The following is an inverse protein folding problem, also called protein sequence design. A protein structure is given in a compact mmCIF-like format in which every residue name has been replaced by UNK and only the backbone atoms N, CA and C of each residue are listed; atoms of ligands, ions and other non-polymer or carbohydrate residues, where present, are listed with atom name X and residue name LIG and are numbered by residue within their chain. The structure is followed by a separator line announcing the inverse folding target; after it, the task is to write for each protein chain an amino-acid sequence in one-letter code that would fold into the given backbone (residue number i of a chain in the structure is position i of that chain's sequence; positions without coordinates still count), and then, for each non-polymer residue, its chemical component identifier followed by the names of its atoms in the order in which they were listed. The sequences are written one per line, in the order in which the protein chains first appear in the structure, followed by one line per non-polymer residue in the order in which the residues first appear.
data_IF_287387425536
#
_entry.id   IF_287387425536
#
_cell.length_a   1.000
_cell.length_b   1.000
_cell.length_c   1.000
_cell.angle_alpha   90.00
_cell.angle_beta   90.00
_cell.angle_gamma   90.00
#
_symmetry.space_group_name_H-M   'P 1'
#
loop_
_entity.id
_entity.type
_entity.pdbx_description
1 polymer ?
#
# COMPACT_ATOMS: atom_id res chain seq x y z
N UNK A 1 -2.22 8.94 7.92
CA UNK A 1 -2.24 9.57 7.25
C UNK A 1 -1.63 10.82 6.64
N UNK A 2 -0.91 11.02 8.08
CA UNK A 2 -0.12 12.56 7.98
C UNK A 2 0.49 12.51 6.76
N UNK A 3 1.23 12.06 6.43
CA UNK A 3 1.89 12.74 4.97
C UNK A 3 0.96 12.76 3.87
N UNK A 4 -0.04 12.14 3.64
CA UNK A 4 -1.11 12.51 2.83
C UNK A 4 -2.06 13.24 2.59
N UNK A 5 -1.99 13.96 4.17
CA UNK A 5 -2.81 15.21 4.49
C UNK A 5 -2.18 16.80 4.11
N UNK A 6 -0.70 16.38 4.50
CA UNK A 6 0.26 17.54 4.19
C UNK A 6 0.76 17.40 2.87
N UNK A 7 -0.10 16.47 2.21
CA UNK A 7 0.26 16.15 0.14
C UNK A 7 -0.79 16.98 -0.12
N UNK A 8 -2.08 17.27 0.71
CA UNK A 8 -2.85 18.38 -0.27
C UNK A 8 -3.81 18.07 -0.64
N UNK A 9 -4.53 17.33 -1.09
CA UNK A 9 -5.58 17.20 -1.83
C UNK A 9 -6.60 15.95 -1.71
N UNK A 10 -6.48 15.59 -0.62
CA UNK A 10 -6.98 14.15 -0.13
C UNK A 10 -8.41 14.84 -0.44
N UNK A 11 -9.33 13.87 -0.83
CA UNK A 11 -10.55 14.10 -0.80
C UNK A 11 -11.04 12.72 -0.32
N UNK A 12 -12.02 12.57 0.77
CA UNK A 12 -12.81 11.41 1.28
C UNK A 12 -14.00 11.50 0.77
N UNK A 13 -14.40 10.46 0.45
CA UNK A 13 -16.26 10.85 -0.13
C UNK A 13 -16.84 9.36 0.38
N UNK A 14 -17.76 9.47 1.21
CA UNK A 14 -18.39 8.57 1.81
C UNK A 14 -20.03 8.56 1.77
N UNK A 15 -20.41 7.20 1.74
CA UNK A 15 -21.98 6.87 1.72
C UNK A 15 -22.25 6.27 2.21
N UNK A 16 -23.61 6.26 2.73
CA UNK A 16 -24.32 5.04 3.28
C UNK A 16 -24.46 3.72 2.62
N UNK A 17 -23.73 2.79 3.22
CA UNK A 17 -23.86 1.14 2.92
C UNK A 17 -24.75 1.12 2.13
N UNK A 18 -24.90 0.18 1.15
CA UNK A 18 -26.19 -0.02 0.62
C UNK A 18 -26.78 0.69 -0.32
N UNK A 19 -26.41 2.20 -0.17
CA UNK A 19 -27.23 3.26 -1.17
C UNK A 19 -26.82 3.03 -2.51
N UNK A 20 -27.75 2.56 -2.78
CA UNK A 20 -27.21 2.15 -4.49
C UNK A 20 -27.17 3.46 -5.74
N UNK A 21 -28.29 4.45 -5.35
CA UNK A 21 -28.01 5.81 -5.73
C UNK A 21 -26.59 6.34 -5.43
N UNK A 22 -26.17 6.80 -4.59
CA UNK A 22 -24.93 7.05 -4.47
C UNK A 22 -24.01 6.64 -5.07
N UNK A 23 -24.01 5.00 -4.89
CA UNK A 23 -22.57 4.19 -5.36
C UNK A 23 -22.53 4.75 -6.53
N UNK A 24 -23.72 4.54 -7.53
CA UNK A 24 -23.75 4.81 -8.80
C UNK A 24 -23.10 6.13 -9.31
N UNK A 25 -23.81 7.04 -8.34
CA UNK A 25 -23.24 8.58 -8.78
C UNK A 25 -21.87 8.69 -8.74
N UNK A 26 -20.66 8.29 -8.16
CA UNK A 26 -19.53 8.50 -7.60
C UNK A 26 -18.66 6.95 -8.55
N UNK A 27 -19.52 6.33 -8.67
CA UNK A 27 -18.63 5.55 -9.65
C UNK A 27 -17.45 5.53 -10.96
N UNK A 28 -18.24 6.44 -11.43
CA UNK A 28 -17.14 7.12 -12.53
C UNK A 28 -15.68 7.87 -11.42
N UNK A 29 -16.10 7.57 -10.29
CA UNK A 29 -14.39 8.41 -10.14
C UNK A 29 -13.36 7.34 -9.66
N UNK A 30 -14.37 6.18 -9.51
CA UNK A 30 -13.48 5.24 -9.37
C UNK A 30 -12.37 4.66 -10.56
N UNK A 31 -11.24 4.99 -10.36
CA UNK A 31 -9.85 4.76 -11.71
C UNK A 31 -9.38 2.94 -11.01
N UNK A 32 -9.76 2.35 -11.84
CA UNK A 32 -9.12 0.86 -11.98
C UNK A 32 -8.14 0.51 -11.63
N UNK A 33 -7.05 1.13 -12.60
CA UNK A 33 -5.61 1.29 -12.66
C UNK A 33 -5.30 1.64 -11.33
N UNK A 34 -5.58 2.91 -10.78
CA UNK A 34 -5.05 3.28 -9.50
C UNK A 34 -5.44 2.59 -8.01
N UNK A 35 -6.56 1.76 -7.99
CA UNK A 35 -7.54 1.37 -7.26
C UNK A 35 -6.66 -0.17 -7.05
N UNK A 36 -6.13 -0.91 -8.32
CA UNK A 36 -5.30 -1.83 -8.36
C UNK A 36 -3.93 -1.37 -7.71
N UNK A 37 -3.14 -0.42 -8.17
CA UNK A 37 -1.81 -0.18 -7.54
C UNK A 37 -1.94 0.07 -5.82
N UNK A 38 -2.98 0.82 -5.28
CA UNK A 38 -3.43 1.34 -4.06
C UNK A 38 -3.97 0.22 -3.12
N UNK A 39 -5.02 -0.90 -3.87
CA UNK A 39 -4.94 -2.40 -3.24
C UNK A 39 -3.93 -2.77 -3.06
N UNK A 40 -2.47 -2.93 -3.62
CA UNK A 40 -0.83 -3.31 -2.93
C UNK A 40 -0.73 -2.82 -2.51
N UNK A 41 -0.23 -1.81 -2.27
CA UNK A 41 0.27 -0.65 -1.56
C UNK A 41 -0.12 -1.27 0.12
N UNK A 42 -1.39 -1.07 0.09
CA UNK A 42 -1.93 -1.22 1.41
C UNK A 42 -2.52 -3.01 2.04
N UNK A 43 -2.15 -3.42 1.01
CA UNK A 43 -2.02 -4.91 1.80
C UNK A 43 -0.64 -5.37 1.97
N UNK A 44 0.26 -4.52 1.75
CA UNK A 44 1.29 -4.45 2.14
C UNK A 44 1.75 -4.05 3.31
N UNK A 45 1.06 -2.78 3.74
CA UNK A 45 0.94 -1.90 5.07
C UNK A 45 0.29 -2.80 5.72
N UNK A 46 -0.77 -3.38 5.84
CA UNK A 46 -1.43 -4.16 6.43
C UNK A 46 -0.73 -5.24 7.14
N UNK A 47 -0.28 -5.85 6.22
CA UNK A 47 0.56 -7.31 6.44
C UNK A 47 2.29 -6.94 7.23
N UNK A 48 2.76 -5.59 6.81
CA UNK A 48 4.02 -5.45 8.11
C UNK A 48 3.23 -4.28 9.14
N UNK A 49 2.11 -4.23 9.47
CA UNK A 49 0.97 -3.58 10.75
C UNK A 49 1.75 -2.53 10.62
N UNK A 50 2.52 -1.37 10.07
CA UNK A 50 3.05 -0.18 9.83
C UNK A 50 2.48 0.75 10.49
N UNK A 51 3.21 1.84 11.50
CA UNK A 51 2.73 2.73 11.84
C UNK A 51 2.98 4.11 11.36
N UNK A 52 2.73 5.22 12.11
CA UNK A 52 3.36 6.15 11.62
C UNK A 52 4.77 6.51 12.44
N UNK A 53 4.92 5.72 13.05
CA UNK A 53 6.81 6.00 14.09
C UNK A 53 7.48 4.90 13.06
N UNK A 54 7.20 4.03 12.29
CA UNK A 54 7.97 3.42 10.95
C UNK A 54 7.74 3.66 9.52
N UNK A 55 9.24 4.14 9.04
CA UNK A 55 9.31 4.65 7.69
C UNK A 55 8.95 3.48 6.99
N UNK A 56 7.44 3.10 6.63
CA UNK A 56 6.93 2.10 5.35
C UNK A 56 6.51 2.84 4.18
N UNK A 57 7.01 2.18 3.30
CA UNK A 57 6.74 2.76 2.14
C UNK A 57 6.84 2.24 0.67
N UNK A 58 5.49 1.51 0.13
CA UNK A 58 4.96 0.97 -1.30
C UNK A 58 4.73 2.16 -2.71
N UNK A 59 5.47 1.09 -3.19
CA UNK A 59 5.03 2.07 -4.31
C UNK A 59 4.40 0.94 -5.60
N UNK A 60 3.38 1.18 -5.96
CA UNK A 60 3.05 0.22 -7.30
C UNK A 60 2.28 0.60 -8.48
N UNK A 61 2.86 -0.28 -9.69
CA UNK A 61 2.87 0.59 -11.25
C UNK A 61 2.04 -0.32 -11.65
N UNK A 62 1.08 -0.53 -12.53
CA UNK A 62 0.99 -1.80 -13.73
C UNK A 62 1.42 -1.16 -15.15
N UNK A 63 1.88 -2.36 -15.58
CA UNK A 63 2.04 -1.94 -16.59
C UNK A 63 1.98 -3.47 -17.50
N UNK A 64 0.72 -2.88 -18.77
CA UNK A 64 0.22 -3.82 -19.84
C UNK A 64 -0.50 -4.81 -18.28
N UNK A 65 -0.60 -6.22 -18.39
CA UNK A 65 -1.21 -7.46 -17.57
C UNK A 65 -0.10 -7.75 -16.28
N UNK A 66 0.72 -7.19 -15.93
CA UNK A 66 1.77 -6.76 -14.66
C UNK A 66 1.49 -6.03 -14.03
N UNK A 67 1.88 -6.30 -12.45
CA UNK A 67 1.72 -5.43 -11.28
C UNK A 67 3.25 -5.67 -10.88
N UNK A 68 3.50 -4.35 -10.81
CA UNK A 68 5.14 -4.05 -9.53
C UNK A 68 4.74 -3.09 -8.60
N UNK A 69 5.27 -4.13 -7.30
CA UNK A 69 4.98 -3.75 -6.13
C UNK A 69 6.38 -3.21 -5.68
N UNK A 70 6.90 -2.10 -5.50
CA UNK A 70 8.08 -2.09 -4.60
C UNK A 70 7.57 -1.57 -3.17
N UNK A 71 8.50 -2.31 -2.46
CA UNK A 71 8.22 -1.76 -0.69
C UNK A 71 9.54 -1.65 -0.58
N UNK A 72 9.84 -0.76 0.92
CA UNK A 72 10.39 -0.21 1.51
C UNK A 72 10.11 0.00 3.23
N UNK A 73 11.27 -0.42 4.17
CA UNK A 73 10.85 -0.25 5.85
C UNK A 73 12.53 -0.15 6.09
N UNK A 74 12.18 1.29 6.55
CA UNK A 74 13.48 2.54 7.19
C UNK A 74 13.22 2.47 8.90
N UNK A 75 14.24 2.53 9.27
CA UNK A 75 15.16 3.10 10.80
C UNK A 75 15.10 4.07 11.12
N UNK A 76 14.53 5.17 11.38
CA UNK A 76 15.16 6.55 11.33
C UNK A 76 16.30 7.11 12.18
N UNK A 77 16.21 6.09 13.26
CA UNK A 77 17.65 5.65 14.06
C UNK A 77 18.87 5.45 14.00
N UNK A 78 18.55 3.74 13.14
CA UNK A 78 19.79 3.54 13.19
C UNK A 78 20.00 3.62 11.24
N UNK A 79 19.28 4.36 10.61
CA UNK A 79 19.40 4.30 8.97
C UNK A 79 19.35 3.22 8.47
N UNK A 80 18.94 1.90 8.80
CA UNK A 80 18.81 0.99 8.14
C UNK A 80 18.00 0.96 7.20
N UNK A 81 17.76 0.46 6.14
CA UNK A 81 16.72 0.70 5.17
C UNK A 81 16.59 -0.95 4.41
N UNK A 82 15.66 -1.63 4.16
CA UNK A 82 15.29 -2.64 3.64
C UNK A 82 14.34 -2.80 2.44
N UNK A 83 14.45 -3.50 1.39
CA UNK A 83 13.80 -2.82 -0.12
C UNK A 83 13.29 -4.00 -0.73
N UNK A 84 12.60 -4.56 -1.31
CA UNK A 84 11.75 -5.59 -2.08
C UNK A 84 10.92 -5.42 -2.99
N UNK A 85 11.06 -5.90 -3.88
CA UNK A 85 10.24 -5.51 -5.17
C UNK A 85 9.57 -6.91 -5.57
N UNK A 86 8.60 -7.10 -6.33
CA UNK A 86 8.11 -8.35 -7.27
C UNK A 86 6.76 -8.16 -8.31
N UNK A 87 7.00 -8.82 -8.53
CA UNK A 87 5.53 -8.70 -9.94
C UNK A 87 4.50 -9.70 -9.62
N UNK A 88 3.33 -9.12 -9.73
CA UNK A 88 2.41 -9.99 -9.85
C UNK A 88 0.98 -9.60 -10.92
N UNK A 89 0.03 -10.52 -10.58
CA UNK A 89 -1.11 -10.36 -11.47
C UNK A 89 -1.77 -9.12 -11.16
N UNK A 90 -2.26 -8.18 -12.08
CA UNK A 90 -3.11 -7.27 -12.23
C UNK A 90 -4.70 -7.46 -11.15
N UNK A 91 -4.76 -9.02 -11.09
CA UNK A 91 -6.03 -9.59 -10.58
C UNK A 91 -6.28 -9.49 -9.17
N UNK A 92 -4.62 -9.57 -8.95
CA UNK A 92 -4.52 -10.26 -7.34
C UNK A 92 -4.10 -9.34 -6.61
N UNK A 93 -3.94 -7.73 -6.63
CA UNK A 93 -3.27 -7.10 -5.89
C UNK A 93 -3.04 -7.31 -4.42
N UNK A 94 -3.99 -7.93 -3.56
CA UNK A 94 -3.34 -7.81 -2.36
C UNK A 94 -2.87 -9.35 -2.37
N UNK A 95 -2.73 -10.29 -3.09
CA UNK A 95 -1.67 -10.97 -2.95
C UNK A 95 -0.01 -10.79 -3.11
N UNK A 96 -0.36 -9.91 -4.03
CA UNK A 96 1.46 -9.11 -4.06
C UNK A 96 1.66 -8.08 -3.25
N UNK A 97 0.78 -7.67 -2.43
CA UNK A 97 1.28 -6.81 -1.07
C UNK A 97 1.86 -7.87 -0.21
N UNK A 98 1.00 -8.91 0.20
CA UNK A 98 1.36 -9.78 1.01
C UNK A 98 2.42 -10.38 0.49
N UNK A 99 3.09 -10.73 -0.32
CA UNK A 99 4.66 -11.69 -0.66
C UNK A 99 5.21 -10.24 -0.79
N UNK A 100 5.55 -9.35 -1.08
CA UNK A 100 6.56 -8.26 -0.89
C UNK A 100 6.62 -8.16 0.29
N UNK A 101 5.61 -7.83 1.34
CA UNK A 101 5.62 -7.53 2.61
C UNK A 101 6.47 -8.66 3.57
N UNK A 102 6.05 -9.94 3.04
CA UNK A 102 6.70 -11.20 3.55
C UNK A 102 8.09 -11.18 2.93
N UNK A 103 8.68 -10.75 2.25
CA UNK A 103 10.10 -11.10 1.33
C UNK A 103 10.62 -9.76 2.93
N UNK A 104 10.31 -8.51 2.88
CA UNK A 104 10.84 -7.72 4.12
C UNK A 104 10.57 -7.99 5.30
N UNK A 105 9.92 -9.07 5.53
CA UNK A 105 9.92 -9.75 7.17
C UNK A 105 10.87 -10.73 7.16
N UNK A 106 10.76 -11.37 5.99
CA UNK A 106 12.13 -12.37 6.06
C UNK A 106 13.50 -11.45 5.80
N UNK A 107 13.40 -10.38 5.22
CA UNK A 107 14.80 -9.47 5.47
C UNK A 107 15.13 -9.03 6.98
N UNK A 108 13.98 -9.46 7.83
CA UNK A 108 14.10 -8.96 9.35
C UNK A 108 13.64 -7.59 9.54
N UNK A 109 12.42 -6.97 8.66
CA UNK A 109 11.95 -6.02 9.00
C UNK A 109 11.13 -5.43 10.21
N UNK A 110 10.52 -6.99 10.44
CA UNK A 110 9.64 -7.45 12.09
C UNK A 110 10.92 -6.56 13.07
N UNK A 111 12.19 -6.79 13.03
CA UNK A 111 13.14 -6.44 14.55
C UNK A 111 12.68 -4.54 13.81
N UNK A 112 12.71 -4.70 12.99
CA UNK A 112 12.72 -2.41 12.61
C UNK A 112 11.50 -2.24 13.16
N UNK A 113 10.86 -2.71 12.74
CA UNK A 113 9.05 -2.44 13.43
C UNK A 113 9.16 -2.35 14.90
N UNK A 114 9.24 -3.92 15.58
CA UNK A 114 9.19 -3.67 17.23
C UNK A 114 10.48 -3.03 17.58
N UNK A 115 12.01 -2.97 16.97
CA UNK A 115 12.95 -2.60 17.82
C UNK A 115 12.99 -0.79 17.84
N UNK A 116 12.01 -0.66 17.96
CA UNK A 116 11.81 0.95 17.73
C UNK A 116 11.66 1.29 18.95
#
# INVERSE_FOLDING_TARGET
LVGSEMCIRDRGIENRKGDEAIIELIRPLNDSKTKTEVLAERAMNTTLEGSCSVAIAGYAATMEEELLLKGLVGNVESGSILRAESFGSISQPGALGELVANQLLAMGAGKLIEGV
#
